data_IF_570282268982
#
_entry.id   IF_570282268982
#
_cell.length_a   1.000
_cell.length_b   1.000
_cell.length_c   1.000
_cell.angle_alpha   90.00
_cell.angle_beta   90.00
_cell.angle_gamma   90.00
#
_symmetry.space_group_name_H-M   'P 1'
#
loop_
_entity.id
_entity.type
_entity.pdbx_description
1 polymer ?
#
# COMPACT_ATOMS: atom_id res chain seq x y z
N UNK A 1 11.67 5.08 12.40
CA UNK A 1 10.54 5.71 12.70
C UNK A 1 9.49 4.84 13.55
N UNK A 2 8.30 5.53 14.05
CA UNK A 2 7.45 4.58 14.88
C UNK A 2 6.52 3.31 13.83
N UNK A 3 5.86 2.31 15.00
CA UNK A 3 5.01 1.38 14.51
C UNK A 3 3.56 2.24 13.85
N UNK A 4 2.88 2.09 12.93
CA UNK A 4 1.72 3.11 13.02
C UNK A 4 0.52 1.19 12.86
N UNK A 5 -0.84 1.43 13.53
CA UNK A 5 -1.26 0.51 13.15
C UNK A 5 -2.55 1.20 12.61
N UNK A 6 -3.39 0.07 12.36
CA UNK A 6 -4.96 0.34 11.63
C UNK A 6 -5.85 -0.67 11.87
N UNK A 7 -6.99 -0.81 11.59
CA UNK A 7 -7.78 -1.60 11.12
C UNK A 7 -8.45 -1.60 10.55
N UNK A 8 -8.94 -2.84 9.66
CA UNK A 8 -9.55 -2.44 8.33
C UNK A 8 -10.71 -4.45 8.37
N UNK A 9 -11.73 -3.97 8.21
CA UNK A 9 -12.81 -5.09 8.52
C UNK A 9 -12.26 -6.04 9.68
N UNK A 10 -12.07 -5.48 10.96
CA UNK A 10 -11.72 -6.53 11.91
C UNK A 10 -10.29 -6.77 11.68
N UNK A 11 -9.78 -6.86 11.33
CA UNK A 11 -8.24 -6.97 10.69
C UNK A 11 -7.21 -6.06 10.92
N UNK A 12 -6.20 -6.22 12.18
CA UNK A 12 -5.60 -5.28 12.64
C UNK A 12 -4.27 -5.48 11.76
N UNK A 13 -3.92 -4.40 11.50
CA UNK A 13 -2.40 -4.35 10.39
C UNK A 13 -1.51 -2.95 10.91
N UNK A 14 -0.45 -3.36 10.76
CA UNK A 14 0.43 -2.84 10.87
C UNK A 14 1.59 -2.10 9.53
N UNK A 15 2.23 -1.20 9.74
CA UNK A 15 2.89 0.00 8.55
C UNK A 15 3.98 -0.04 9.44
N UNK A 16 5.18 -0.58 8.37
CA UNK A 16 6.52 -0.52 8.99
C UNK A 16 7.05 -0.49 7.67
N UNK A 17 8.36 0.79 8.24
CA UNK A 17 9.77 0.77 7.02
C UNK A 17 10.54 -0.23 7.50
N UNK A 18 11.21 -0.50 6.70
CA UNK A 18 12.08 -2.17 6.35
C UNK A 18 13.04 -2.24 5.71
N UNK A 19 14.37 -2.71 5.81
CA UNK A 19 15.72 -2.50 4.88
C UNK A 19 15.48 -2.96 3.58
N UNK A 20 15.96 -2.45 2.28
CA UNK A 20 15.40 -2.71 0.79
C UNK A 20 15.88 -4.48 0.89
N UNK A 21 17.21 -4.87 1.39
CA UNK A 21 17.94 -6.25 1.35
C UNK A 21 17.02 -7.22 1.90
N UNK A 22 16.38 -6.91 3.34
CA UNK A 22 15.17 -7.81 4.02
C UNK A 22 13.99 -8.15 2.87
N UNK A 23 13.56 -7.00 2.12
CA UNK A 23 12.44 -6.86 1.47
C UNK A 23 12.55 -7.96 0.32
N UNK A 24 13.50 -7.34 -0.45
CA UNK A 24 14.50 -8.74 -2.00
C UNK A 24 14.53 -10.04 -0.98
N UNK A 25 14.98 -9.92 -0.25
CA UNK A 25 15.40 -11.72 0.52
C UNK A 25 13.86 -12.72 0.86
N UNK A 26 13.21 -11.78 1.39
CA UNK A 26 11.86 -11.88 1.95
C UNK A 26 11.06 -12.38 0.47
N UNK A 27 10.76 -11.20 -0.73
CA UNK A 27 9.99 -11.87 -1.60
C UNK A 27 10.63 -12.77 -2.24
N UNK A 28 12.07 -13.33 -2.72
CA UNK A 28 12.64 -14.08 -3.40
C UNK A 28 13.14 -15.35 -2.36
N UNK A 29 12.47 -15.34 -1.20
CA UNK A 29 12.12 -16.60 -0.69
C UNK A 29 10.64 -17.21 -0.57
N UNK A 30 9.58 -16.40 -1.25
CA UNK A 30 8.50 -16.58 -1.21
C UNK A 30 7.92 -16.75 -2.92
N UNK A 31 8.69 -16.38 -3.81
CA UNK A 31 8.29 -16.22 -5.35
C UNK A 31 9.49 -17.02 -6.09
N UNK A 32 8.99 -17.84 -6.72
CA UNK A 32 9.91 -18.57 -8.03
C UNK A 32 10.63 -17.29 -8.57
N UNK A 33 9.89 -16.56 -9.04
CA UNK A 33 10.66 -15.29 -9.88
C UNK A 33 11.46 -14.11 -8.58
N UNK A 34 12.77 -14.22 -9.18
CA UNK A 34 13.51 -13.70 -8.19
C UNK A 34 13.35 -12.41 -9.37
N UNK A 35 13.12 -11.56 -8.14
CA UNK A 35 13.43 -9.76 -7.83
C UNK A 35 14.35 -9.27 -7.32
N UNK A 36 15.20 -7.99 -7.96
CA UNK A 36 16.13 -7.58 -7.74
C UNK A 36 15.85 -6.07 -7.12
N UNK A 37 14.38 -5.70 -6.84
CA UNK A 37 13.95 -4.66 -6.07
C UNK A 37 12.77 -5.07 -5.56
N UNK A 38 12.33 -3.85 -4.55
CA UNK A 38 10.64 -4.24 -3.57
C UNK A 38 10.67 -2.82 -3.14
N UNK A 39 10.40 -2.37 -3.40
CA UNK A 39 9.13 -1.04 -3.31
C UNK A 39 8.50 -0.65 -1.30
N UNK A 40 7.59 -2.00 -1.56
CA UNK A 40 6.80 -2.64 -0.73
C UNK A 40 6.85 -4.15 -0.72
N UNK A 41 5.90 -4.43 0.45
CA UNK A 41 5.24 -5.77 0.35
C UNK A 41 4.42 -5.81 1.54
N UNK A 42 3.23 -6.02 1.04
CA UNK A 42 2.25 -6.65 1.95
C UNK A 42 2.15 -8.21 2.57
N UNK A 43 2.14 -8.29 3.61
CA UNK A 43 2.84 -9.32 4.22
C UNK A 43 1.25 -10.42 4.49
N UNK A 44 0.23 -11.02 4.24
CA UNK A 44 -1.18 -11.40 4.32
C UNK A 44 -1.02 -12.02 5.69
N UNK A 45 -0.07 -13.13 5.85
CA UNK A 45 0.00 -13.81 6.95
C UNK A 45 -0.17 -13.45 8.46
N UNK A 46 0.69 -11.98 8.16
CA UNK A 46 1.12 -11.04 9.49
C UNK A 46 0.45 -10.19 9.80
N UNK A 47 -0.58 -9.64 8.74
CA UNK A 47 -1.00 -8.61 8.78
C UNK A 47 0.15 -7.32 8.67
N UNK A 48 1.06 -7.03 8.04
CA UNK A 48 1.87 -6.36 7.46
C UNK A 48 1.85 -5.76 6.91
N UNK A 49 2.35 -4.33 6.08
CA UNK A 49 2.33 -3.76 5.66
C UNK A 49 4.08 -3.17 5.62
N UNK A 50 5.26 -3.68 4.77
CA UNK A 50 6.45 -3.23 4.54
C UNK A 50 6.31 -2.11 3.54
N UNK A 51 7.35 -1.34 4.27
CA UNK A 51 8.12 -0.18 3.04
C UNK A 51 9.76 -0.21 2.75
N UNK A 52 9.94 0.35 1.85
CA UNK A 52 11.55 0.20 1.92
C UNK A 52 11.91 1.70 2.49
N UNK A 53 13.29 1.56 3.43
CA UNK A 53 13.08 2.56 4.27
C UNK A 53 14.07 3.86 3.25
N UNK A 54 14.68 3.11 2.14
CA UNK A 54 15.44 3.58 1.66
C UNK A 54 14.91 4.66 0.41
N UNK A 55 13.76 4.90 0.41
CA UNK A 55 12.53 5.22 -0.41
C UNK A 55 12.58 6.91 -0.10
N UNK A 56 12.48 7.62 -1.45
CA UNK A 56 12.13 9.21 -1.01
C UNK A 56 10.46 9.17 -0.76
N UNK A 57 10.30 10.40 -0.15
CA UNK A 57 8.83 10.86 0.78
C UNK A 57 7.82 9.99 -0.23
N UNK A 58 7.87 10.92 -1.61
CA UNK A 58 7.02 10.81 -2.81
C UNK A 58 6.69 9.28 -2.94
N UNK A 59 7.54 8.54 -3.68
CA UNK A 59 8.33 7.03 -3.73
C UNK A 59 7.42 6.42 -2.68
N UNK A 60 7.62 6.83 -1.19
CA UNK A 60 7.21 5.78 0.11
C UNK A 60 5.68 6.06 0.12
N UNK A 61 5.00 7.32 -0.05
CA UNK A 61 3.72 7.44 -0.69
C UNK A 61 2.97 6.47 -1.71
N UNK A 62 3.10 6.79 -2.79
CA UNK A 62 2.86 5.80 -3.85
C UNK A 62 2.93 4.67 -3.51
N UNK A 63 3.96 3.97 -2.57
CA UNK A 63 4.24 2.47 -2.24
C UNK A 63 3.22 2.38 -1.68
N UNK A 64 2.94 2.98 -0.21
CA UNK A 64 2.03 2.62 0.94
C UNK A 64 0.53 2.66 0.41
N UNK A 65 0.33 3.49 -1.02
CA UNK A 65 -0.51 3.30 -1.14
C UNK A 65 -1.44 2.22 -2.19
N UNK A 66 -0.11 1.53 -3.10
CA UNK A 66 -0.43 0.27 -3.65
C UNK A 66 -0.47 -0.48 -2.61
N UNK A 67 0.55 -1.17 -1.82
CA UNK A 67 -0.06 -1.98 -0.66
C UNK A 67 -1.33 -1.72 0.23
N UNK A 68 -1.58 -0.62 0.78
CA UNK A 68 -3.25 -0.52 1.04
C UNK A 68 -4.12 -1.20 0.11
N UNK A 69 -3.70 -1.09 -1.08
CA UNK A 69 -4.64 -1.15 -2.09
C UNK A 69 -4.68 -3.21 -2.00
N UNK A 70 -3.82 -3.89 -1.85
CA UNK A 70 -3.37 -5.19 -1.94
C UNK A 70 -4.15 -5.97 -0.56
N UNK A 71 -3.82 -4.56 1.03
CA UNK A 71 -4.92 -5.06 1.76
C UNK A 71 -6.01 -4.86 1.70
N UNK A 72 -6.52 -4.34 0.90
CA UNK A 72 -8.18 -4.03 0.98
C UNK A 72 -8.87 -5.13 0.01
N UNK A 73 -7.78 -4.95 -0.96
CA UNK A 73 -8.74 -6.40 -1.62
C UNK A 73 -8.38 -7.82 -1.23
N UNK A 74 -7.39 -8.36 -0.78
CA UNK A 74 -7.32 -9.32 0.44
C UNK A 74 -8.59 -9.53 1.51
N UNK A 75 -8.70 -8.57 2.03
CA UNK A 75 -9.54 -8.49 3.02
C UNK A 75 -11.14 -8.49 2.99
N UNK A 76 -11.39 -8.01 1.34
CA UNK A 76 -12.61 -8.52 0.86
C UNK A 76 -12.66 -9.92 -0.06
N UNK A 77 -11.60 -10.35 0.14
CA UNK A 77 -12.01 -12.09 -0.65
C UNK A 77 -11.49 -11.92 -1.73
N UNK A 78 -10.78 -11.20 -2.46
CA UNK A 78 -10.84 -10.59 -4.15
C UNK A 78 -9.39 -11.60 -4.69
N UNK A 79 -9.89 -12.32 -5.72
CA UNK A 79 -9.18 -13.25 -6.14
C UNK A 79 -8.47 -12.38 -8.00
N UNK A 80 -8.15 -13.17 -8.31
CA UNK A 80 -7.26 -12.46 -9.54
C UNK A 80 -8.29 -12.65 -10.76
N UNK A 81 -9.70 -12.33 -10.87
CA UNK A 81 -10.76 -12.34 -11.41
C UNK A 81 -10.58 -11.21 -12.49
N UNK A 82 -11.13 -11.53 -13.64
CA UNK A 82 -11.75 -10.21 -14.64
C UNK A 82 -12.68 -9.28 -13.84
N UNK A 83 -12.76 -8.22 -13.28
CA UNK A 83 -13.76 -7.68 -13.14
C UNK A 83 -14.48 -6.86 -14.14
N UNK A 84 -15.96 -6.73 -13.90
CA UNK A 84 -15.99 -5.63 -14.85
C UNK A 84 -15.52 -4.58 -15.01
N UNK A 85 -16.00 -3.65 -15.60
CA UNK A 85 -15.99 -1.91 -15.73
C UNK A 85 -16.77 -1.47 -14.61
N UNK A 86 -18.06 -1.63 -14.19
CA UNK A 86 -18.77 -1.51 -12.74
C UNK A 86 -18.22 -2.01 -11.63
N UNK A 87 -17.90 -3.08 -11.78
CA UNK A 87 -17.19 -3.82 -10.34
C UNK A 87 -15.98 -2.99 -10.02
N UNK A 88 -14.99 -2.67 -11.21
CA UNK A 88 -13.75 -1.54 -10.64
C UNK A 88 -14.38 -0.65 -10.30
N UNK A 89 -15.32 0.40 -10.66
CA UNK A 89 -16.05 1.58 -10.21
C UNK A 89 -16.10 1.57 -8.99
N UNK A 90 -17.21 0.26 -8.53
CA UNK A 90 -17.43 0.17 -7.29
C UNK A 90 -16.22 0.05 -6.03
N UNK A 91 -15.33 -0.56 -6.48
CA UNK A 91 -14.14 -1.09 -5.80
C UNK A 91 -13.65 -0.04 -5.61
N UNK A 92 -12.68 1.04 -6.72
CA UNK A 92 -11.83 2.04 -6.86
C UNK A 92 -12.83 3.19 -5.86
N UNK A 93 -14.32 3.13 -5.92
CA UNK A 93 -15.24 4.65 -4.94
C UNK A 93 -15.09 4.03 -3.66
N UNK A 94 -15.06 2.40 -3.14
CA UNK A 94 -15.79 1.93 -1.84
C UNK A 94 -13.75 2.10 -1.29
N UNK A 95 -12.73 1.88 -1.50
CA UNK A 95 -11.22 2.30 -1.28
C UNK A 95 -10.82 3.24 -1.46
N UNK A 96 -10.90 3.95 -2.08
CA UNK A 96 -10.38 5.45 -2.13
C UNK A 96 -10.26 6.55 -1.08
N UNK A 97 -11.45 6.51 -0.17
CA UNK A 97 -11.28 6.92 0.62
C UNK A 97 -10.24 6.36 1.96
N UNK A 98 -10.17 5.19 2.27
CA UNK A 98 -9.64 4.58 3.35
C UNK A 98 -8.06 4.71 2.96
N UNK A 99 -7.75 4.11 1.45
CA UNK A 99 -6.13 4.64 1.02
C UNK A 99 -5.71 5.91 1.14
N UNK A 100 -6.89 6.49 0.47
CA UNK A 100 -6.12 8.36 0.87
C UNK A 100 -5.77 8.62 2.52
N UNK A 101 -6.74 8.17 3.38
CA UNK A 101 -7.05 8.51 4.68
C UNK A 101 -5.58 8.07 5.30
N UNK A 102 -5.71 6.49 5.67
CA UNK A 102 -4.66 5.82 6.13
C UNK A 102 -3.27 6.35 5.70
N UNK A 103 -3.11 6.95 4.36
CA UNK A 103 -1.75 7.27 3.90
C UNK A 103 -1.11 8.94 4.33
N UNK A 104 -2.66 9.59 4.21
CA UNK A 104 -2.53 10.57 4.45
C UNK A 104 -1.83 11.02 6.31
N UNK A 105 -2.58 10.02 7.48
CA UNK A 105 -2.33 9.50 8.80
C UNK A 105 -0.81 9.04 8.87
N UNK A 106 -0.26 8.56 8.23
CA UNK A 106 0.80 7.67 8.29
C UNK A 106 2.15 9.17 7.94
N UNK A 107 1.69 9.74 6.99
CA UNK A 107 2.95 10.55 6.32
C UNK A 107 3.15 12.22 7.61
N UNK A 108 2.15 12.33 8.29
CA UNK A 108 1.43 13.75 8.80
C UNK A 108 3.12 14.17 9.23
N UNK A 109 2.84 15.45 8.83
CA UNK A 109 1.44 16.80 8.53
C UNK A 109 1.48 16.30 7.13
N UNK A 110 0.02 16.42 6.18
CA UNK A 110 0.36 15.93 4.65
C UNK A 110 0.77 16.90 3.81
N UNK A 111 1.54 16.46 3.03
CA UNK A 111 1.77 17.04 1.51
C UNK A 111 0.60 16.71 1.06
N UNK A 112 0.15 18.29 0.40
CA UNK A 112 -1.29 19.31 -0.44
C UNK A 112 -1.67 18.20 -1.17
N UNK A 113 -2.77 18.00 -1.71
CA UNK A 113 -3.51 16.79 -2.70
C UNK A 113 -3.60 18.22 -3.97
N UNK A 114 -2.51 18.93 -3.76
CA UNK A 114 -2.54 20.64 -5.17
C UNK A 114 -1.05 19.66 -5.70
N UNK A 115 -0.18 19.10 -4.80
CA UNK A 115 0.91 18.49 -5.11
C UNK A 115 1.24 17.22 -6.00
N UNK A 116 0.17 16.50 -6.13
CA UNK A 116 0.41 15.38 -6.54
C UNK A 116 -0.68 14.94 -8.14
N UNK A 117 -1.66 16.12 -8.08
CA UNK A 117 -1.98 16.06 -9.38
C UNK A 117 -1.44 17.24 -10.74
N UNK A 118 -0.54 17.49 -10.27
CA UNK A 118 0.04 19.05 -10.99
C UNK A 118 -1.83 20.00 -10.78
N UNK A 119 -1.57 21.02 -11.31
CA UNK A 119 -2.01 22.04 -11.47
C UNK A 119 -3.33 21.66 -12.48
N UNK A 120 -4.24 20.91 -12.34
CA UNK A 120 -5.74 20.75 -12.77
C UNK A 120 -6.50 22.22 -13.51
N UNK A 121 -6.00 22.83 -13.79
CA UNK A 121 -6.07 24.34 -13.96
C UNK A 121 -5.77 23.80 -15.57
N UNK A 122 -6.91 23.51 -16.17
CA UNK A 122 -7.47 23.97 -17.93
C UNK A 122 -8.12 25.69 -18.00
#
# INVERSE_FOLDING_TARGET
MSKFEFNLNNTNWEIKETPKQWLIDKYNSEHDDKCTYVFGLCEYPTHIIHLNEELGIEQKIQTLRHELTHCWLWTMGASYETYTEEEVCNKVSAMCEFVFNTSKEYFKPPLSIVDYFGDISS
#
